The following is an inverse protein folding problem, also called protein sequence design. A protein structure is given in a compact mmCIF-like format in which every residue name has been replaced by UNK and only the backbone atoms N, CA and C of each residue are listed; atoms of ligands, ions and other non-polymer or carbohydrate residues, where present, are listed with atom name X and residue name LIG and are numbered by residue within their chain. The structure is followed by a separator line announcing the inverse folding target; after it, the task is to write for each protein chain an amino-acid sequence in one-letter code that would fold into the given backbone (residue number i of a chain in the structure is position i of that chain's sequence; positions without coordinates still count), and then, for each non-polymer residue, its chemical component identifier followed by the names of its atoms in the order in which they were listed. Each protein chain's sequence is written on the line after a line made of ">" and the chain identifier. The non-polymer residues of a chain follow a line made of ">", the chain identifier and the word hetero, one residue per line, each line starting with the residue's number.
data_IF_172030726685
#
_entry.id   IF_172030726685
#
_cell.length_a   1.000
_cell.length_b   1.000
_cell.length_c   1.000
_cell.angle_alpha   90.00
_cell.angle_beta   90.00
_cell.angle_gamma   90.00
#
_symmetry.space_group_name_H-M   'P 1'
#
loop_
_entity.id
_entity.type
_entity.pdbx_description
1 polymer ?
#
# COMPACT_ATOMS: atom_id res chain seq x y z
N UNK A 1 -9.59 23.67 10.71
CA UNK A 1 -9.85 22.34 9.97
C UNK A 1 -8.79 22.08 10.35
N UNK A 2 -9.01 20.43 10.87
CA UNK A 2 -8.39 19.47 11.32
C UNK A 2 -7.86 19.14 9.92
N UNK A 3 -6.22 19.19 9.48
CA UNK A 3 -5.80 18.58 8.53
C UNK A 3 -5.71 16.85 8.52
N UNK A 4 -5.76 16.36 7.59
CA UNK A 4 -5.98 15.09 7.29
C UNK A 4 -4.67 14.35 7.74
N UNK A 5 -4.80 13.36 8.59
CA UNK A 5 -3.41 12.44 8.42
C UNK A 5 -2.72 11.20 7.73
N UNK A 6 -2.51 11.54 7.03
CA UNK A 6 -1.61 10.58 6.38
C UNK A 6 -0.33 9.79 6.85
N UNK A 7 -0.90 8.09 7.14
CA UNK A 7 -0.15 7.83 7.40
C UNK A 7 0.62 6.42 6.11
N UNK A 8 2.03 6.42 5.87
CA UNK A 8 2.40 5.86 4.78
C UNK A 8 3.67 4.74 5.56
N UNK A 9 3.14 3.36 4.70
CA UNK A 9 3.84 2.65 4.91
C UNK A 9 4.52 1.83 3.84
N UNK A 10 6.29 1.79 3.62
CA UNK A 10 6.80 1.14 2.13
C UNK A 10 7.60 0.48 3.15
N UNK A 11 6.95 -0.81 2.84
CA UNK A 11 7.17 -2.20 2.71
C UNK A 11 8.16 -3.01 1.36
N UNK A 12 9.06 -2.10 0.61
CA UNK A 12 9.54 -2.43 -0.26
C UNK A 12 10.95 -2.76 0.94
N UNK A 13 12.17 -3.91 0.02
CA UNK A 13 13.29 -3.83 0.92
C UNK A 13 14.26 -2.90 0.30
N UNK A 14 13.74 -2.42 -0.99
CA UNK A 14 14.30 -1.30 -1.54
C UNK A 14 14.46 -0.08 -0.93
N UNK A 15 13.81 0.11 0.10
CA UNK A 15 13.20 1.34 0.71
C UNK A 15 12.73 2.58 -0.06
N UNK A 16 13.79 3.80 -0.10
CA UNK A 16 13.85 5.26 -1.02
C UNK A 16 14.21 4.41 -2.64
N UNK A 17 15.21 3.63 -2.50
CA UNK A 17 15.28 3.34 -4.02
C UNK A 17 14.80 2.36 -4.86
N UNK A 18 13.51 2.12 -3.81
CA UNK A 18 12.48 1.27 -4.69
C UNK A 18 11.64 2.24 -5.66
N UNK A 19 11.22 1.29 -6.79
CA UNK A 19 10.47 1.67 -7.69
C UNK A 19 8.60 2.01 -6.36
N UNK A 20 8.44 1.00 -5.81
CA UNK A 20 7.08 1.52 -4.72
C UNK A 20 7.31 2.53 -4.21
N UNK A 21 8.64 3.39 -3.63
CA UNK A 21 8.54 4.82 -3.47
C UNK A 21 8.41 5.92 -4.21
N UNK A 22 8.74 5.52 -5.14
CA UNK A 22 8.65 6.86 -6.36
C UNK A 22 7.02 6.93 -6.60
N UNK A 23 6.05 5.64 -6.39
CA UNK A 23 4.72 6.16 -6.14
C UNK A 23 4.01 6.34 -4.60
N UNK A 24 5.18 6.02 -3.93
CA UNK A 24 4.45 6.64 -2.42
C UNK A 24 4.68 8.06 -2.93
N UNK A 25 5.79 8.39 -3.01
CA UNK A 25 6.17 9.94 -2.62
C UNK A 25 5.41 10.75 -3.67
N UNK A 26 4.78 10.35 -5.36
CA UNK A 26 3.75 11.18 -5.97
C UNK A 26 2.44 11.20 -5.29
N UNK A 27 2.28 10.29 -4.17
CA UNK A 27 0.69 10.55 -3.46
C UNK A 27 1.24 11.70 -2.48
N UNK A 28 2.19 11.57 -2.00
CA UNK A 28 2.61 12.54 -0.52
C UNK A 28 2.63 13.37 -1.38
N UNK A 29 3.01 13.61 -2.41
CA UNK A 29 3.53 14.93 -2.96
C UNK A 29 2.05 15.63 -3.06
N UNK A 30 0.84 15.32 -3.57
CA UNK A 30 -0.58 15.54 -3.65
C UNK A 30 -0.48 15.93 -2.52
N UNK A 31 -1.00 14.65 -1.73
CA UNK A 31 -1.52 14.90 -0.38
C UNK A 31 -0.75 16.58 0.38
N UNK A 32 0.45 16.15 0.46
CA UNK A 32 1.21 18.04 0.88
C UNK A 32 0.29 19.05 0.28
N UNK A 33 0.38 18.57 -1.44
CA UNK A 33 -0.05 20.11 -1.80
C UNK A 33 -1.54 20.81 -1.14
N UNK A 34 -2.37 19.98 -0.54
CA UNK A 34 -3.47 20.50 0.02
C UNK A 34 -3.60 19.96 1.69
N UNK A 35 -2.51 20.38 2.04
CA UNK A 35 -2.29 20.55 3.33
C UNK A 35 -2.17 19.00 4.53
N UNK A 36 -1.92 18.38 4.01
CA UNK A 36 -1.74 16.90 4.86
C UNK A 36 -1.11 16.67 5.27
N UNK A 37 -1.33 16.66 7.16
CA UNK A 37 -0.05 15.90 7.90
C UNK A 37 0.37 14.69 7.51
N UNK A 38 1.65 14.44 7.25
CA UNK A 38 2.45 13.07 6.59
C UNK A 38 3.51 13.12 7.25
N UNK A 39 2.95 10.97 7.83
CA UNK A 39 3.76 10.35 8.40
C UNK A 39 4.73 9.29 7.59
N UNK A 40 5.99 8.84 7.41
CA UNK A 40 5.96 7.91 6.61
C UNK A 40 7.07 7.32 7.32
N UNK A 41 6.76 5.68 7.12
CA UNK A 41 7.93 4.42 7.72
C UNK A 41 8.46 3.60 6.47
N UNK A 42 9.57 3.41 6.97
CA UNK A 42 9.95 2.17 5.56
C UNK A 42 10.19 0.64 6.94
N UNK A 43 9.46 0.00 6.63
CA UNK A 43 8.56 -1.12 7.14
C UNK A 43 10.27 -2.06 8.03
N UNK A 44 11.21 -2.04 6.98
CA UNK A 44 12.20 -2.78 7.04
C UNK A 44 13.07 -2.11 7.94
N UNK A 45 12.87 -1.00 7.93
CA UNK A 45 14.08 -0.25 9.50
C UNK A 45 13.12 -0.45 10.71
N UNK A 46 11.99 -1.25 10.89
CA UNK A 46 11.51 -1.07 12.64
C UNK A 46 11.69 -2.09 12.91
N UNK A 47 12.25 -3.04 13.94
CA UNK A 47 11.53 -3.86 14.80
C UNK A 47 10.43 -4.73 15.07
N UNK A 48 10.19 -5.46 13.95
CA UNK A 48 8.58 -5.77 13.92
C UNK A 48 8.42 -7.20 14.20
N UNK A 49 7.96 -8.09 15.49
CA UNK A 49 7.43 -8.97 15.22
C UNK A 49 5.91 -10.12 14.70
N UNK A 50 6.13 -11.01 13.93
CA UNK A 50 4.96 -11.51 13.42
C UNK A 50 3.71 -11.47 14.70
N UNK A 51 2.64 -11.87 14.16
CA UNK A 51 1.66 -12.10 15.37
C UNK A 51 1.23 -13.31 15.63
N UNK A 52 2.02 -13.24 17.37
CA UNK A 52 1.79 -14.85 17.38
C UNK A 52 0.11 -15.40 17.71
N UNK A 53 -0.56 -14.83 17.29
CA UNK A 53 -2.07 -15.74 17.76
C UNK A 53 -2.12 -15.99 19.47
N UNK A 54 -1.58 -15.06 20.13
CA UNK A 54 -2.04 -15.52 21.60
C UNK A 54 -2.54 -14.70 22.08
N UNK A 55 -4.26 -13.85 21.23
CA UNK A 55 -4.78 -13.27 21.91
C UNK A 55 -4.74 -12.88 23.28
N UNK A 56 -3.68 -12.38 24.20
CA UNK A 56 -3.79 -11.89 25.18
C UNK A 56 -4.67 -10.31 24.97
N UNK A 57 -4.25 -9.79 23.92
CA UNK A 57 -5.27 -8.19 23.14
C UNK A 57 -6.40 -8.46 23.44
N UNK A 58 -7.00 -9.24 23.16
CA UNK A 58 -8.50 -9.25 23.71
C UNK A 58 -8.72 -9.86 25.01
N UNK A 59 -8.30 -11.43 25.89
CA UNK A 59 -8.47 -11.44 27.29
C UNK A 59 -7.50 -10.67 28.31
N UNK A 60 -6.42 -10.83 28.06
CA UNK A 60 -5.18 -10.09 29.12
C UNK A 60 -4.83 -8.57 29.08
N UNK A 61 -4.72 -7.97 28.31
CA UNK A 61 -4.65 -6.77 28.18
C UNK A 61 -5.76 -6.37 27.03
N UNK A 62 -6.37 -6.05 26.81
CA UNK A 62 -7.96 -5.51 26.14
C UNK A 62 -7.05 -4.66 25.30
N UNK A 63 -7.01 -4.57 23.80
CA UNK A 63 -6.62 -3.75 23.02
C UNK A 63 -4.99 -2.86 23.33
N UNK A 64 -4.49 -3.86 23.63
CA UNK A 64 -2.76 -3.53 23.99
C UNK A 64 -2.21 -5.16 23.66
N UNK A 65 -1.45 -5.09 22.54
CA UNK A 65 -0.39 -6.19 22.70
C UNK A 65 0.68 -6.37 23.86
N UNK A 66 1.13 -7.59 23.81
CA UNK A 66 2.20 -7.76 24.89
C UNK A 66 3.35 -8.02 24.22
N UNK A 67 3.64 -8.31 23.02
CA UNK A 67 4.82 -7.39 22.52
C UNK A 67 5.31 -6.46 22.31
N UNK A 68 6.78 -6.15 22.77
CA UNK A 68 7.15 -5.14 22.83
C UNK A 68 7.97 -4.22 22.02
N UNK A 69 7.86 -3.91 20.76
CA UNK A 69 8.56 -3.68 19.63
C UNK A 69 7.85 -2.41 18.50
N UNK A 70 8.26 -1.65 17.43
CA UNK A 70 7.60 -0.46 17.03
C UNK A 70 6.18 -0.67 17.03
N UNK A 71 5.63 -1.67 16.76
CA UNK A 71 4.05 -1.71 16.62
C UNK A 71 3.59 -0.46 18.08
N UNK A 72 4.24 -0.67 19.47
CA UNK A 72 3.93 -0.04 20.58
C UNK A 72 3.97 1.97 19.93
N UNK A 73 4.47 2.11 18.88
CA UNK A 73 4.35 3.23 18.84
C UNK A 73 3.83 3.33 17.54
N UNK A 74 3.29 2.28 16.31
CA UNK A 74 2.85 2.73 15.24
C UNK A 74 1.50 2.28 15.74
N UNK A 75 0.82 1.56 16.77
CA UNK A 75 -0.68 1.71 16.90
C UNK A 75 -1.64 3.01 17.10
N UNK A 76 -0.82 3.91 18.05
CA UNK A 76 -1.32 4.67 18.29
C UNK A 76 -1.62 5.94 16.96
N UNK A 77 -0.33 5.99 15.49
CA UNK A 77 -0.57 6.10 14.89
C UNK A 77 -1.74 5.98 13.73
N UNK A 78 -1.81 4.34 13.65
CA UNK A 78 -2.85 3.83 12.83
C UNK A 78 -4.06 4.40 13.30
N UNK A 79 -4.69 4.15 14.88
CA UNK A 79 -5.27 4.66 15.21
C UNK A 79 -5.98 5.98 15.58
N UNK A 80 -5.51 7.47 14.93
CA UNK A 80 -5.26 8.39 14.73
C UNK A 80 -5.10 8.94 13.20
N UNK A 81 -4.73 8.03 12.58
CA UNK A 81 -4.73 8.51 10.97
C UNK A 81 -6.15 8.12 10.05
N UNK A 82 -6.47 9.34 9.04
CA UNK A 82 -7.22 9.38 8.32
C UNK A 82 -7.44 8.54 6.99
N UNK A 83 -6.35 8.66 6.65
CA UNK A 83 -5.39 7.65 5.30
C UNK A 83 -4.52 6.38 5.71
N UNK A 84 -4.30 5.27 5.68
CA UNK A 84 -3.16 4.45 5.76
C UNK A 84 -2.70 4.18 4.43
N UNK A 85 -1.88 4.58 3.53
CA UNK A 85 -1.24 4.27 2.22
C UNK A 85 -0.16 3.34 2.49
N UNK A 86 -0.62 2.33 1.79
CA UNK A 86 0.59 0.69 1.76
C UNK A 86 1.26 0.74 0.66
N UNK A 87 2.40 0.98 0.84
CA UNK A 87 3.39 0.57 -0.78
C UNK A 87 3.80 -1.09 0.00
N UNK A 88 3.97 -1.62 -0.99
CA UNK A 88 4.54 -3.13 -1.60
C UNK A 88 4.74 -3.64 -3.08
N UNK A 89 5.99 -3.81 -3.05
CA UNK A 89 6.20 -4.74 -4.16
C UNK A 89 5.34 -5.98 -3.84
N UNK A 90 4.87 -6.74 -5.04
CA UNK A 90 4.56 -8.02 -5.53
C UNK A 90 5.60 -8.86 -5.88
N UNK A 91 5.37 -9.85 -4.35
CA UNK A 91 6.71 -11.18 -4.35
C UNK A 91 6.22 -12.09 -4.59
N UNK A 92 6.19 -13.21 -5.41
CA UNK A 92 5.39 -14.75 -5.15
C UNK A 92 3.82 -14.34 -5.66
N UNK A 93 3.48 -13.40 -6.14
CA UNK A 93 1.99 -13.28 -6.50
C UNK A 93 1.57 -12.50 -5.19
N UNK A 94 2.07 -12.33 -3.88
CA UNK A 94 1.65 -11.85 -2.84
C UNK A 94 2.42 -10.13 -2.41
N UNK A 95 1.50 -9.79 -1.20
CA UNK A 95 1.98 -8.88 -0.60
C UNK A 95 3.28 -9.15 0.36
N UNK A 96 4.92 -8.16 0.29
CA UNK A 96 5.76 -8.91 1.09
C UNK A 96 5.84 -8.87 2.53
N UNK A 97 6.50 -10.16 2.73
CA UNK A 97 6.19 -10.36 4.57
C UNK A 97 6.66 -9.05 5.49
N UNK A 98 7.18 -8.44 5.10
CA UNK A 98 7.18 -6.65 5.92
C UNK A 98 5.48 -6.30 5.94
N UNK A 99 5.52 -6.45 5.17
CA UNK A 99 3.54 -5.38 5.23
C UNK A 99 2.76 -6.69 5.64
N UNK A 100 2.90 -7.97 5.51
CA UNK A 100 2.14 -8.74 6.39
C UNK A 100 2.39 -8.66 7.74
N UNK A 101 3.48 -9.05 8.45
CA UNK A 101 3.74 -8.64 9.60
C UNK A 101 3.02 -7.64 10.40
N UNK A 102 3.10 -6.13 9.58
CA UNK A 102 2.58 -5.24 10.18
C UNK A 102 1.32 -5.32 10.55
N UNK A 103 0.58 -5.96 9.27
CA UNK A 103 -0.94 -5.87 9.42
C UNK A 103 -1.66 -6.98 9.83
N UNK A 104 -0.95 -7.80 10.56
CA UNK A 104 -1.42 -9.56 11.69
C UNK A 104 -1.16 -8.48 12.70
N UNK A 105 -0.72 -7.67 13.03
CA UNK A 105 -0.50 -6.93 14.35
C UNK A 105 -1.38 -5.78 14.30
N UNK A 106 -2.20 -5.28 13.67
CA UNK A 106 -3.69 -4.59 13.50
C UNK A 106 -4.73 -5.15 14.19
N UNK A 107 -5.44 -6.28 14.32
CA UNK A 107 -5.95 -7.56 15.05
C UNK A 107 -6.50 -6.85 16.86
N UNK A 108 -5.71 -5.72 17.25
CA UNK A 108 -5.86 -5.38 18.20
C UNK A 108 -6.86 -4.46 18.34
N UNK A 109 -7.09 -3.88 17.30
CA UNK A 109 -8.29 -3.35 17.05
C UNK A 109 -9.67 -3.71 16.80
N UNK A 110 -9.42 -5.33 16.79
CA UNK A 110 -11.18 -5.46 16.58
C UNK A 110 -11.39 -6.15 18.29
N UNK A 111 -12.47 -6.08 18.73
CA UNK A 111 -13.36 -7.19 20.04
C UNK A 111 -13.38 -8.45 19.79
N UNK A 112 -13.50 -8.72 20.45
CA UNK A 112 -13.68 -10.58 20.60
C UNK A 112 -14.76 -11.17 19.88
N UNK A 113 -16.23 -10.60 20.46
CA UNK A 113 -17.64 -10.12 20.01
C UNK A 113 -17.50 -10.36 18.70
N UNK A 114 -18.43 -11.16 18.32
CA UNK A 114 -18.59 -11.48 16.84
C UNK A 114 -20.07 -10.99 16.77
N UNK A 115 -20.24 -10.60 15.10
CA UNK A 115 -21.63 -9.77 14.91
C UNK A 115 -21.79 -10.05 13.45
N UNK A 116 -22.67 -10.82 13.02
CA UNK A 116 -23.60 -10.64 11.79
C UNK A 116 -24.03 -9.45 11.36
N UNK A 117 -23.44 -9.16 9.98
CA UNK A 117 -24.15 -7.68 9.25
C UNK A 117 -24.15 -8.35 8.57
N UNK A 118 -24.89 -7.66 7.17
CA UNK A 118 -24.85 -7.38 5.54
C UNK A 118 -24.29 -9.36 4.80
N UNK A 119 -24.97 -10.16 5.50
CA UNK A 119 -24.23 -11.58 5.12
C UNK A 119 -23.11 -11.70 5.73
N UNK A 120 -22.43 -11.11 6.33
CA UNK A 120 -21.03 -11.52 6.78
C UNK A 120 -21.03 -11.49 8.45
N UNK A 121 -20.22 -12.55 8.83
CA UNK A 121 -19.84 -12.37 10.34
C UNK A 121 -18.51 -11.51 10.51
N UNK A 122 -18.28 -10.75 11.50
CA UNK A 122 -17.20 -9.94 11.25
C UNK A 122 -17.19 -9.70 12.97
N UNK A 123 -16.01 -9.55 13.78
CA UNK A 123 -15.59 -9.05 14.88
C UNK A 123 -16.04 -7.37 14.72
N UNK A 124 -16.84 -6.53 15.87
CA UNK A 124 -16.82 -5.12 15.40
C UNK A 124 -15.16 -4.56 16.39
N UNK A 125 -15.27 -3.12 15.80
CA UNK A 125 -14.26 -2.39 15.73
C UNK A 125 -13.68 -1.79 17.34
N UNK A 126 -12.68 -1.71 18.09
CA UNK A 126 -12.69 -1.26 19.14
C UNK A 126 -12.25 0.54 18.72
N UNK A 127 -12.32 0.63 17.42
CA UNK A 127 -11.57 1.95 17.56
C UNK A 127 -12.93 2.84 16.66
N UNK A 128 -13.04 4.09 17.07
CA UNK A 128 -14.59 4.41 16.15
C UNK A 128 -14.15 4.46 14.55
N UNK A 129 -13.15 4.75 13.99
CA UNK A 129 -12.99 4.17 12.47
C UNK A 129 -11.66 4.25 12.43
N UNK A 130 -11.74 3.24 11.53
CA UNK A 130 -10.65 2.49 10.73
C UNK A 130 -9.86 3.11 9.46
N UNK A 131 -8.36 3.48 9.09
CA UNK A 131 -8.23 4.70 8.16
C UNK A 131 -8.54 3.62 7.31
N UNK A 132 -8.98 4.87 5.89
CA UNK A 132 -9.17 4.71 5.12
C UNK A 132 -7.83 3.83 4.30
N UNK A 133 -8.27 2.74 3.31
CA UNK A 133 -6.55 2.46 2.89
C UNK A 133 -6.73 2.27 1.46
N UNK A 134 -5.43 2.54 0.89
CA UNK A 134 -4.33 2.71 -0.25
C UNK A 134 -3.63 2.22 -0.39
N UNK A 135 -3.88 0.97 -1.56
CA UNK A 135 -2.15 0.01 -1.38
C UNK A 135 -2.14 0.25 -3.08
N UNK A 136 -0.99 1.03 -3.07
CA UNK A 136 0.26 0.77 -3.83
C UNK A 136 0.97 -0.18 -4.26
N UNK A 137 1.08 -1.06 -5.09
CA UNK A 137 1.93 -1.98 -5.47
C UNK A 137 2.19 -1.61 -6.87
N UNK A 138 4.27 -2.57 -6.87
CA UNK A 138 4.31 -2.49 -8.03
C UNK A 138 5.29 -3.97 -8.22
N UNK A 139 4.73 -4.51 -9.52
CA UNK A 139 5.26 -5.26 -9.76
C UNK A 139 6.54 -5.51 -11.27
N UNK A 140 6.82 -6.68 -11.45
CA UNK A 140 8.05 -6.45 -12.74
C UNK A 140 7.43 -7.34 -13.67
N UNK A 141 6.64 -8.17 -13.85
CA UNK A 141 5.84 -8.41 -14.89
C UNK A 141 4.87 -7.52 -15.49
N UNK A 142 4.78 -7.16 -16.85
CA UNK A 142 3.82 -6.42 -17.48
C UNK A 142 2.53 -6.66 -17.12
N UNK A 143 1.82 -7.86 -16.76
CA UNK A 143 0.82 -8.07 -16.86
C UNK A 143 -0.20 -7.80 -15.48
N UNK A 144 -1.41 -7.19 -15.40
CA UNK A 144 -2.44 -6.78 -14.16
C UNK A 144 -2.73 -8.11 -13.23
N UNK A 145 -2.90 -9.18 -14.03
CA UNK A 145 -3.81 -10.46 -13.49
C UNK A 145 -2.05 -10.61 -12.13
N UNK A 146 -0.95 -10.18 -11.98
CA UNK A 146 -0.35 -9.90 -11.00
C UNK A 146 -0.32 -9.83 -9.70
N UNK A 147 -1.79 -9.02 -9.57
CA UNK A 147 -2.14 -8.01 -8.61
C UNK A 147 -3.27 -8.50 -8.29
N UNK A 148 -4.32 -10.04 -8.83
CA UNK A 148 -5.44 -10.51 -8.67
C UNK A 148 -5.73 -10.50 -7.14
N UNK A 149 -4.53 -11.51 -6.33
CA UNK A 149 -4.62 -11.84 -5.35
C UNK A 149 -4.62 -10.29 -4.28
N UNK A 150 -3.58 -9.65 -4.11
CA UNK A 150 -3.68 -8.56 -3.38
C UNK A 150 -5.34 -7.50 -3.26
N UNK A 151 -5.59 -7.73 -4.79
CA UNK A 151 -7.34 -7.45 -5.16
C UNK A 151 -8.10 -8.21 -4.40
N UNK A 152 -8.04 -8.89 -4.56
CA UNK A 152 -9.01 -9.82 -3.30
C UNK A 152 -8.81 -9.90 -1.90
N UNK A 153 -8.08 -9.92 -1.29
CA UNK A 153 -6.59 -9.60 0.03
C UNK A 153 -7.43 -8.03 0.68
N UNK A 154 -7.65 -7.01 -0.46
CA UNK A 154 -8.13 -5.46 -0.08
C UNK A 154 -9.44 -5.13 -0.76
N UNK A 155 -10.14 -6.03 -0.72
CA UNK A 155 -11.69 -5.20 -1.37
C UNK A 155 -11.57 -4.02 -1.56
N UNK A 156 -11.47 -3.55 -0.27
CA UNK A 156 -12.23 -1.82 0.27
C UNK A 156 -10.91 -1.04 -0.46
N UNK A 157 -9.66 -1.04 -0.32
CA UNK A 157 -8.39 -0.35 -0.50
C UNK A 157 -8.68 0.39 -2.06
N UNK A 158 -8.31 1.59 -2.17
CA UNK A 158 -8.04 1.93 -3.37
C UNK A 158 -6.80 1.67 -3.64
N UNK A 159 -6.84 1.28 -5.20
CA UNK A 159 -5.96 0.64 -5.51
C UNK A 159 -4.93 1.24 -6.05
N UNK A 160 -3.57 1.52 -6.33
CA UNK A 160 -2.38 1.71 -7.62
C UNK A 160 -1.54 1.07 -7.65
N UNK A 161 -1.34 0.72 -8.98
CA UNK A 161 -1.24 -0.63 -9.34
C UNK A 161 0.06 -0.15 -10.42
N UNK A 162 1.01 -0.84 -10.31
CA UNK A 162 1.88 -0.16 -11.67
C UNK A 162 2.55 -1.79 -11.83
N UNK A 163 2.18 -2.85 -13.14
CA UNK A 163 3.15 -3.45 -13.38
C UNK A 163 4.18 -2.96 -14.57
N UNK A 164 5.49 -3.73 -14.42
CA UNK A 164 6.78 -3.44 -15.04
C UNK A 164 7.21 -2.25 -14.39
N UNK A 165 7.23 -1.90 -13.80
CA UNK A 165 7.65 -1.25 -12.50
C UNK A 165 9.14 -0.64 -12.82
N UNK A 166 9.54 -1.61 -13.32
CA UNK A 166 11.27 -0.93 -13.76
C UNK A 166 11.56 -0.06 -14.74
N UNK A 167 10.43 0.15 -15.70
CA UNK A 167 10.17 1.23 -16.20
C UNK A 167 10.72 2.64 -15.79
N UNK A 168 10.23 2.71 -14.72
CA UNK A 168 10.81 3.95 -13.69
C UNK A 168 12.55 4.01 -13.66
N UNK A 169 12.82 3.08 -13.81
CA UNK A 169 14.62 2.82 -13.31
C UNK A 169 14.90 4.19 -14.68
N UNK A 170 14.51 4.11 -15.98
CA UNK A 170 14.90 4.40 -17.09
C UNK A 170 13.84 5.75 -17.76
N UNK A 171 14.73 6.80 -18.13
CA UNK A 171 14.36 7.98 -18.82
C UNK A 171 12.88 8.33 -19.63
N UNK A 172 12.89 7.36 -20.15
CA UNK A 172 12.51 6.95 -21.32
C UNK A 172 11.14 6.22 -20.76
N UNK A 173 10.99 4.94 -19.72
CA UNK A 173 9.97 4.85 -19.03
C UNK A 173 9.22 5.55 -18.37
N UNK A 174 9.83 6.37 -17.24
CA UNK A 174 9.86 8.01 -16.46
C UNK A 174 8.67 8.52 -17.41
N UNK A 175 8.79 8.54 -18.93
CA UNK A 175 7.97 9.64 -19.84
C UNK A 175 6.66 9.18 -20.41
N UNK A 176 6.71 7.42 -20.57
CA UNK A 176 5.80 6.76 -20.51
C UNK A 176 4.86 6.79 -19.37
N UNK A 177 5.36 6.44 -18.26
CA UNK A 177 4.41 6.77 -16.85
C UNK A 177 4.17 7.77 -16.23
N UNK A 178 4.22 9.05 -17.20
CA UNK A 178 4.11 10.46 -16.95
C UNK A 178 2.37 10.26 -16.47
N UNK A 179 1.79 10.48 -16.89
CA UNK A 179 0.39 10.77 -16.30
C UNK A 179 -0.25 9.95 -15.87
N UNK A 180 0.35 8.36 -15.77
CA UNK A 180 0.21 7.33 -14.30
C UNK A 180 0.52 8.79 -13.07
N UNK A 181 1.46 8.63 -13.30
CA UNK A 181 2.50 9.49 -11.68
C UNK A 181 1.57 10.48 -11.38
N UNK A 182 1.15 11.55 -12.45
CA UNK A 182 0.00 12.38 -12.47
C UNK A 182 -1.00 12.37 -12.01
N UNK A 183 -1.57 11.28 -12.36
CA UNK A 183 -2.67 10.24 -11.49
C UNK A 183 -2.87 10.13 -10.59
N UNK A 184 -1.79 9.59 -9.88
CA UNK A 184 -0.98 9.33 -8.19
C UNK A 184 -1.26 10.57 -7.72
N UNK A 185 -0.18 11.70 -8.15
CA UNK A 185 -0.33 13.02 -7.36
C UNK A 185 -1.78 13.86 -7.27
N UNK A 186 -2.52 13.19 -8.24
CA UNK A 186 -4.10 14.10 -7.92
C UNK A 186 -4.76 13.79 -7.39
N UNK A 187 -4.57 12.29 -7.55
CA UNK A 187 -5.42 11.18 -6.38
C UNK A 187 -4.99 11.55 -4.91
N UNK A 188 -3.88 11.93 -4.52
CA UNK A 188 -3.33 12.11 -3.15
C UNK A 188 -3.54 14.01 -2.64
N UNK A 189 -4.23 14.66 -3.65
CA UNK A 189 -4.41 16.17 -3.48
C UNK A 189 -5.74 16.08 -3.52
N UNK A 190 -6.30 15.22 -3.72
CA UNK A 190 -8.09 14.98 -3.92
C UNK A 190 -8.42 14.50 -2.53
N UNK A 191 -7.80 13.17 -1.87
CA UNK A 191 -8.27 12.55 -1.00
C UNK A 191 -7.88 13.57 0.19
N UNK A 192 -6.67 14.06 0.17
CA UNK A 192 -6.44 15.43 1.45
C UNK A 192 -7.06 16.64 0.98
N UNK A 193 -7.76 16.85 0.29
CA UNK A 193 -8.76 17.85 0.36
C UNK A 193 -10.47 17.48 0.70
N UNK A 194 -10.07 15.60 1.34
CA UNK A 194 -11.55 15.11 1.18
C UNK A 194 -12.56 15.16 0.50
N UNK A 195 -12.03 14.81 -0.80
CA UNK A 195 -12.54 15.07 -2.12
C UNK A 195 -12.77 12.77 -2.34
N UNK A 196 -14.17 12.79 -3.18
CA UNK A 196 -14.19 11.68 -3.52
C UNK A 196 -13.41 12.17 -5.54
N UNK A 197 -12.70 10.68 -5.25
CA UNK A 197 -12.03 10.26 -6.74
C UNK A 197 -12.89 10.18 -8.20
N UNK A 198 -13.32 10.62 -8.93
CA UNK A 198 -13.74 10.36 -10.19
C UNK A 198 -13.65 8.42 -10.93
N UNK A 199 -14.53 8.28 -11.43
CA UNK A 199 -14.31 6.97 -12.27
C UNK A 199 -12.88 6.91 -12.71
N UNK A 200 -13.00 7.76 -13.93
CA UNK A 200 -11.84 8.19 -14.62
C UNK A 200 -10.61 8.06 -13.84
N UNK A 201 -10.60 8.72 -12.65
CA UNK A 201 -9.04 8.70 -12.37
C UNK A 201 -8.96 7.70 -11.46
N UNK A 202 -9.62 6.71 -11.25
CA UNK A 202 -9.47 5.81 -10.15
C UNK A 202 -8.65 4.66 -11.36
N UNK A 203 -9.44 4.62 -12.23
CA UNK A 203 -9.35 3.71 -13.83
C UNK A 203 -7.91 4.32 -13.86
N UNK A 204 -7.14 5.24 -14.28
CA UNK A 204 -6.11 5.66 -14.17
C UNK A 204 -5.12 5.39 -13.15
N UNK A 205 -5.19 5.21 -12.33
CA UNK A 205 -4.33 4.38 -10.95
C UNK A 205 -4.16 2.87 -11.35
N UNK A 206 -4.54 2.21 -12.24
CA UNK A 206 -4.13 0.86 -12.45
C UNK A 206 -3.44 0.90 -13.69
N UNK A 207 -2.42 0.52 -14.11
CA UNK A 207 -1.89 0.76 -15.97
C UNK A 207 -1.86 -0.42 -16.36
N UNK A 208 -1.97 -0.18 -17.27
CA UNK A 208 -2.56 -1.44 -18.51
C UNK A 208 -2.24 -1.35 -19.57
N UNK A 209 -1.13 -2.31 -20.19
CA UNK A 209 -0.23 -2.25 -21.29
C UNK A 209 -0.93 -2.99 -22.60
N UNK A 210 -0.67 -2.12 -23.40
CA UNK A 210 -1.24 -2.59 -24.98
C UNK A 210 -0.69 -4.29 -25.40
N UNK A 211 -0.87 -5.46 -25.75
CA UNK A 211 -0.31 -6.79 -25.89
C UNK A 211 1.17 -6.54 -26.59
N UNK A 212 1.08 -5.80 -27.89
CA UNK A 212 2.34 -4.76 -28.05
C UNK A 212 3.50 -4.25 -27.19
N UNK A 213 2.79 -3.65 -26.21
CA UNK A 213 4.31 -3.09 -25.38
C UNK A 213 4.11 -4.15 -24.40
N UNK A 214 3.41 -5.08 -23.84
CA UNK A 214 3.91 -5.83 -22.97
C UNK A 214 4.86 -7.27 -23.55
N UNK A 215 4.93 -7.06 -24.88
CA UNK A 215 5.86 -8.00 -25.96
C UNK A 215 7.22 -7.29 -25.87
N UNK A 216 6.74 -5.98 -25.91
CA UNK A 216 8.53 -5.25 -26.02
C UNK A 216 9.11 -5.48 -24.54
N UNK A 217 8.02 -5.20 -23.39
CA UNK A 217 8.71 -5.23 -22.22
C UNK A 217 9.37 -6.17 -22.17
N UNK A 218 8.74 -7.44 -22.23
CA UNK A 218 9.27 -9.02 -21.78
C UNK A 218 10.78 -8.89 -22.90
N UNK A 219 10.06 -8.51 -24.29
CA UNK A 219 11.76 -8.60 -25.16
C UNK A 219 12.97 -8.01 -24.47
N UNK A 220 12.91 -6.76 -23.71
CA UNK A 220 13.72 -5.77 -23.37
C UNK A 220 14.46 -6.22 -21.93
N UNK A 221 13.45 -6.99 -21.27
CA UNK A 221 13.71 -7.51 -20.41
C UNK A 221 14.67 -8.91 -20.32
N UNK A 222 14.43 -9.63 -20.95
CA UNK A 222 15.24 -10.82 -21.75
C UNK A 222 16.18 -10.73 -22.50
N UNK A 223 16.66 -9.61 -23.56
CA UNK A 223 17.99 -9.28 -23.83
C UNK A 223 19.02 -8.64 -22.61
N UNK A 224 18.01 -7.86 -21.60
CA UNK A 224 19.31 -7.74 -20.65
C UNK A 224 19.74 -8.46 -19.55
N UNK A 225 18.46 -9.78 -19.35
CA UNK A 225 18.86 -10.58 -18.89
C UNK A 225 20.48 -11.48 -19.57
N UNK A 226 19.88 -11.67 -20.77
CA UNK A 226 21.28 -12.49 -21.34
C UNK A 226 22.40 -11.81 -21.02
N UNK A 227 22.36 -10.18 -21.48
CA UNK A 227 23.61 -9.75 -21.21
C UNK A 227 24.48 -9.37 -19.80
N UNK A 228 22.91 -9.78 -18.87
CA UNK A 228 24.19 -10.24 -17.21
C UNK A 228 25.01 -11.39 -17.28
N UNK A 229 24.69 -12.64 -18.05
CA UNK A 229 24.69 -14.13 -18.22
C UNK A 229 26.20 -14.15 -19.00
N UNK A 230 26.58 -13.43 -19.67
CA UNK A 230 27.79 -13.07 -20.26
C UNK A 230 29.00 -12.59 -19.33
#
# INVERSE_FOLDING_TARGET
>A
MKNMKLLVFNASPRKSSGTTDVLLEAFIEGAKSSGADVEKHHIVDLDLNGCRGCFNCWWVTPGKCIQRDDMDKLLPSIAEADVMLLGTPIYGRNITHYLQKLLERTFVFSLPDMVQREGETKHPGRVNKFPRLILAATCGFPDTNNFDVVRALYPMALPIFLPAAQLLLYEEGKKQLSGFLQAVRLAGEKIAAGEDLSKELKDKLIVEFSDEMKREIVEMHNRYSESQSQ
#
